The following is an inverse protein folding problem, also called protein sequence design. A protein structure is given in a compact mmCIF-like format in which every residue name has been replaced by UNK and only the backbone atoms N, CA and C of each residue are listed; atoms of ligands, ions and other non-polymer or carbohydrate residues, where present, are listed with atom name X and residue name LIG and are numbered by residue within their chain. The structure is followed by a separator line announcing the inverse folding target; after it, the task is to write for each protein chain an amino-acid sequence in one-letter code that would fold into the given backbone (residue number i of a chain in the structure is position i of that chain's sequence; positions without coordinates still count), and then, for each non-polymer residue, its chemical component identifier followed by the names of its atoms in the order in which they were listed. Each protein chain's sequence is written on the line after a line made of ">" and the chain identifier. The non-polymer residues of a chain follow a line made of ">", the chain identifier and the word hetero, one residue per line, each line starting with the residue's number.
data_IF_174982812182
#
_entry.id   IF_174982812182
#
_cell.length_a   1.000
_cell.length_b   1.000
_cell.length_c   1.000
_cell.angle_alpha   90.00
_cell.angle_beta   90.00
_cell.angle_gamma   90.00
#
_symmetry.space_group_name_H-M   'P 1'
#
loop_
_entity.id
_entity.type
_entity.pdbx_description
1 polymer ?
#
# COMPACT_ATOMS: atom_id res chain seq x y z
N UNK A 1 1.27 2.50 -17.55
CA UNK A 1 2.19 2.44 -18.64
C UNK A 1 3.35 3.89 -17.50
N UNK A 2 4.29 3.88 -17.78
CA UNK A 2 5.26 4.90 -17.70
C UNK A 2 6.73 5.01 -18.42
N UNK A 3 6.94 6.26 -19.31
CA UNK A 3 8.65 6.34 -19.68
C UNK A 3 9.82 6.33 -17.96
N UNK A 4 10.45 5.25 -18.44
CA UNK A 4 11.81 5.54 -17.00
C UNK A 4 12.98 5.90 -17.97
N UNK A 5 13.62 6.75 -17.43
CA UNK A 5 15.21 7.10 -17.79
C UNK A 5 15.99 6.66 -16.57
N UNK A 6 16.98 5.98 -16.34
CA UNK A 6 17.92 5.85 -15.50
C UNK A 6 19.67 5.43 -15.96
N UNK A 7 20.29 6.20 -15.02
CA UNK A 7 21.75 5.48 -14.77
C UNK A 7 22.43 5.06 -13.74
N UNK A 8 23.34 5.60 -13.18
CA UNK A 8 23.92 5.06 -12.25
C UNK A 8 23.92 5.60 -10.62
N UNK A 9 23.58 7.10 -11.28
CA UNK A 9 23.17 7.67 -9.98
C UNK A 9 21.47 7.88 -9.53
N UNK A 10 20.93 8.21 -11.03
CA UNK A 10 19.52 9.02 -10.97
C UNK A 10 18.86 8.11 -12.05
N UNK A 11 17.27 7.98 -11.78
CA UNK A 11 16.03 7.74 -12.25
C UNK A 11 15.17 8.21 -12.49
N UNK A 12 14.74 8.94 -13.11
CA UNK A 12 13.57 10.16 -13.45
C UNK A 12 11.94 8.96 -14.12
N UNK A 13 11.06 9.22 -13.61
CA UNK A 13 10.22 8.09 -14.01
C UNK A 13 8.79 9.04 -14.42
N UNK A 14 8.29 8.95 -15.18
CA UNK A 14 6.88 10.05 -15.83
C UNK A 14 5.80 9.12 -16.36
N UNK A 15 4.68 8.98 -15.66
CA UNK A 15 3.48 8.20 -15.61
C UNK A 15 2.66 7.66 -14.65
N UNK A 16 2.20 6.30 -15.30
CA UNK A 16 1.42 5.79 -14.43
C UNK A 16 1.93 4.67 -13.32
N UNK A 17 2.31 5.10 -12.23
CA UNK A 17 3.66 4.21 -11.31
C UNK A 17 2.71 4.11 -9.93
N UNK A 18 3.24 2.69 -9.72
CA UNK A 18 2.52 2.73 -7.90
C UNK A 18 3.15 3.92 -6.60
N UNK A 19 2.54 3.89 -6.04
CA UNK A 19 3.01 4.88 -5.00
C UNK A 19 4.16 4.87 -4.66
N UNK A 20 4.80 5.95 -3.83
CA UNK A 20 6.13 6.14 -3.22
C UNK A 20 6.09 6.07 -1.50
N UNK A 21 5.29 6.40 -1.51
CA UNK A 21 4.56 6.22 0.09
C UNK A 21 4.07 4.75 0.26
N UNK A 22 5.23 4.41 1.55
CA UNK A 22 4.76 2.26 1.62
C UNK A 22 4.87 1.57 0.41
N UNK A 23 6.20 1.44 -0.45
CA UNK A 23 6.16 0.52 -1.82
C UNK A 23 5.96 -1.05 -1.49
N UNK A 24 6.38 -1.14 0.03
CA UNK A 24 6.22 -3.08 0.56
C UNK A 24 4.62 -3.69 0.44
N UNK A 25 4.71 -4.21 -0.44
CA UNK A 25 3.60 -5.16 -0.23
C UNK A 25 4.18 -6.47 0.47
N UNK A 26 2.74 -7.29 0.56
CA UNK A 26 2.94 -9.11 1.56
C UNK A 26 3.03 -9.55 -0.07
N UNK A 27 3.17 -10.68 0.02
CA UNK A 27 2.74 -11.73 -1.33
C UNK A 27 2.13 -12.99 -0.42
N UNK A 28 0.71 -12.30 -0.75
CA UNK A 28 -0.23 -12.66 -0.77
C UNK A 28 -0.72 -13.99 -2.51
N UNK A 29 -1.43 -14.87 -2.48
CA UNK A 29 -1.86 -15.21 -3.61
C UNK A 29 -3.07 -13.78 -4.09
N UNK A 30 -3.89 -13.72 -3.21
CA UNK A 30 -5.07 -12.55 -3.60
C UNK A 30 -3.53 -10.98 -3.79
N UNK A 31 -2.60 -11.06 -4.73
CA UNK A 31 -2.18 -10.36 -5.22
C UNK A 31 -3.20 -8.71 -5.77
N UNK A 32 -4.24 -8.80 -5.84
CA UNK A 32 -5.01 -7.70 -6.04
C UNK A 32 -5.55 -6.58 -4.61
N UNK A 33 -5.67 -7.14 -3.55
CA UNK A 33 -5.74 -6.17 -2.88
C UNK A 33 -5.25 -7.03 -1.20
N UNK A 34 -4.00 -7.76 -1.69
CA UNK A 34 -3.25 -8.45 -0.59
C UNK A 34 -3.34 -7.50 0.95
N UNK A 35 -2.73 -7.00 1.60
CA UNK A 35 -3.09 -6.43 3.02
C UNK A 35 -3.91 -5.01 2.80
N UNK A 36 -4.83 -4.98 2.10
CA UNK A 36 -5.22 -3.41 1.86
C UNK A 36 -6.60 -3.50 2.86
N UNK A 37 -6.43 -2.22 3.81
CA UNK A 37 -7.26 -2.03 4.89
C UNK A 37 -7.13 -3.08 5.91
N UNK A 38 -5.82 -3.87 5.73
CA UNK A 38 -5.50 -4.95 7.23
C UNK A 38 -4.06 -4.29 7.57
N UNK A 39 -3.70 -2.97 7.36
CA UNK A 39 -2.02 -2.76 7.60
C UNK A 39 -1.00 -2.31 6.74
N UNK A 40 -1.59 -2.89 4.87
CA UNK A 40 -0.60 -2.54 4.42
C UNK A 40 -1.31 -1.29 3.84
N UNK A 41 -0.35 -0.02 3.61
CA UNK A 41 -0.72 1.20 2.97
C UNK A 41 -0.25 1.21 1.85
N UNK A 42 -0.36 2.47 0.91
CA UNK A 42 0.80 2.54 -0.58
C UNK A 42 -0.28 1.49 -1.12
N UNK A 43 0.87 0.82 -2.84
CA UNK A 43 0.18 0.18 -3.44
C UNK A 43 -0.64 0.41 -4.62
N UNK A 44 -1.15 2.07 -4.22
CA UNK A 44 -2.02 2.31 -5.89
C UNK A 44 -1.37 2.89 -6.77
N UNK A 45 -1.90 2.59 -7.88
CA UNK A 45 -1.65 3.34 -9.08
C UNK A 45 -1.72 4.65 -9.66
N UNK A 46 -1.10 5.49 -9.59
CA UNK A 46 -1.47 6.87 -10.00
C UNK A 46 -0.20 7.75 -10.99
N UNK A 47 -0.74 8.84 -11.84
CA UNK A 47 0.37 9.59 -12.69
C UNK A 47 1.16 10.04 -11.51
N UNK A 48 2.80 10.10 -11.74
CA UNK A 48 3.58 10.67 -11.16
C UNK A 48 4.54 11.43 -12.03
N UNK A 49 5.35 12.37 -11.57
CA UNK A 49 6.53 12.58 -11.96
C UNK A 49 7.62 12.45 -10.62
N UNK A 50 8.58 11.25 -11.03
CA UNK A 50 9.38 10.80 -10.21
C UNK A 50 10.79 10.90 -10.29
N UNK A 51 11.60 11.42 -9.47
CA UNK A 51 12.97 11.56 -9.35
C UNK A 51 13.64 10.39 -8.17
N UNK A 52 14.16 9.81 -8.63
CA UNK A 52 15.46 8.90 -7.36
C UNK A 52 16.84 8.98 -7.62
N UNK A 53 17.54 9.52 -6.50
CA UNK A 53 18.43 9.77 -6.24
C UNK A 53 19.78 8.46 -5.93
N UNK A 54 20.52 7.77 -6.37
CA UNK A 54 21.27 6.55 -6.07
C UNK A 54 22.64 6.96 -5.22
N UNK A 55 22.56 6.62 -3.99
CA UNK A 55 23.99 6.95 -3.37
C UNK A 55 24.85 5.38 -3.00
N UNK A 56 25.81 5.34 -3.41
CA UNK A 56 26.29 3.91 -3.10
C UNK A 56 26.54 4.62 -1.70
N UNK A 57 26.76 3.30 -0.70
CA UNK A 57 27.12 3.63 1.16
C UNK A 57 28.29 2.23 1.33
N UNK A 58 29.31 2.07 1.16
CA UNK A 58 30.44 1.20 1.26
C UNK A 58 30.34 0.59 0.63
N UNK A 59 30.78 -1.22 0.92
CA UNK A 59 30.96 -2.12 -0.32
C UNK A 59 29.52 -2.64 -1.10
N UNK A 60 28.77 -2.69 -0.24
CA UNK A 60 27.65 -3.71 -0.67
C UNK A 60 26.71 -2.95 -0.25
N UNK A 61 26.69 -1.85 -0.13
CA UNK A 61 25.21 -1.05 0.36
C UNK A 61 24.60 0.64 -0.78
N UNK A 62 23.46 0.53 -0.45
CA UNK A 62 23.03 1.58 -1.30
C UNK A 62 21.96 2.16 -0.49
N UNK A 63 21.97 3.79 -0.66
CA UNK A 63 20.86 4.75 -0.65
C UNK A 63 19.92 5.36 -1.72
N UNK A 64 18.84 5.35 -1.37
CA UNK A 64 17.76 5.52 -2.21
C UNK A 64 17.03 6.63 -1.64
N UNK A 65 17.23 8.18 -2.58
CA UNK A 65 16.51 9.07 -2.07
C UNK A 65 15.47 9.46 -2.97
N UNK A 66 13.84 9.42 -2.89
CA UNK A 66 13.19 9.34 -4.17
C UNK A 66 11.97 10.80 -3.24
N UNK A 67 11.89 11.27 -4.76
CA UNK A 67 11.02 12.30 -4.40
C UNK A 67 9.53 12.65 -6.12
N UNK A 68 8.65 12.22 -5.53
CA UNK A 68 7.47 12.20 -6.69
C UNK A 68 6.62 13.49 -6.00
N UNK A 69 5.86 14.12 -7.42
CA UNK A 69 4.65 14.52 -7.42
C UNK A 69 3.58 13.87 -7.99
N UNK A 70 2.51 13.19 -6.95
CA UNK A 70 1.91 12.09 -7.86
C UNK A 70 0.67 12.70 -7.68
N UNK A 71 -0.67 12.54 -8.74
CA UNK A 71 -2.02 12.95 -8.78
C UNK A 71 -2.90 12.66 -7.76
N UNK A 72 -3.43 13.25 -7.15
CA UNK A 72 -4.70 13.22 -6.14
C UNK A 72 -5.63 12.38 -7.21
N UNK A 73 -5.85 11.13 -6.57
CA UNK A 73 -6.53 10.20 -7.31
C UNK A 73 -7.94 9.76 -5.65
N UNK A 74 -8.66 10.32 -6.27
CA UNK A 74 -10.07 9.38 -4.93
C UNK A 74 -9.86 7.79 -4.95
N UNK A 75 -10.47 7.60 -3.49
CA UNK A 75 -11.31 5.91 -3.26
C UNK A 75 -12.34 5.55 -4.36
N UNK A 76 -11.95 4.58 -5.19
CA UNK A 76 -13.07 4.54 -5.52
C UNK A 76 -14.33 3.21 -4.80
N UNK A 77 -14.20 3.43 -3.54
CA UNK A 77 -14.59 2.47 -2.31
C UNK A 77 -15.84 3.09 -1.66
N UNK A 78 -16.00 4.65 -2.06
CA UNK A 78 -16.86 5.29 -0.89
C UNK A 78 -18.03 5.93 -2.19
N UNK A 79 -19.34 5.43 -2.16
CA UNK A 79 -20.72 6.12 -3.11
C UNK A 79 -20.22 7.58 -2.83
N UNK A 80 -20.07 7.91 -1.65
CA UNK A 80 -20.38 9.54 -1.73
C UNK A 80 -19.47 10.32 -1.84
N UNK A 81 -18.13 9.75 -2.66
CA UNK A 81 -16.84 10.71 -2.93
C UNK A 81 -16.85 10.09 -4.42
N UNK A 82 -17.74 9.86 -4.99
CA UNK A 82 -17.70 9.29 -6.39
C UNK A 82 -17.64 10.80 -7.60
N UNK A 83 -17.56 11.87 -7.23
CA UNK A 83 -17.00 13.22 -7.44
C UNK A 83 -15.86 13.64 -6.78
N UNK A 84 -14.65 12.98 -6.11
CA UNK A 84 -13.94 13.09 -5.76
C UNK A 84 -12.97 14.15 -6.93
N UNK A 85 -12.46 14.43 -6.61
CA UNK A 85 -11.69 15.22 -8.10
C UNK A 85 -10.09 15.31 -7.48
N UNK A 86 -9.63 14.09 -8.87
CA UNK A 86 -8.10 14.45 -8.68
C UNK A 86 -7.72 16.21 -9.40
N UNK A 87 -8.50 16.98 -9.77
CA UNK A 87 -8.91 17.85 -10.19
C UNK A 87 -8.09 19.58 -9.54
N UNK A 88 -7.65 19.24 -8.22
CA UNK A 88 -7.05 20.86 -8.01
C UNK A 88 -6.49 21.40 -8.39
N UNK A 89 -5.15 21.00 -9.38
CA UNK A 89 -4.01 21.04 -9.96
C UNK A 89 -2.74 21.13 -9.47
N UNK A 90 -2.95 20.83 -8.14
CA UNK A 90 -1.44 20.69 -6.57
C UNK A 90 -1.53 19.33 -6.85
N UNK A 91 -0.10 18.56 -7.35
CA UNK A 91 -0.43 17.05 -6.80
C UNK A 91 0.16 16.93 -5.57
N UNK A 92 0.00 15.92 -5.00
CA UNK A 92 0.06 15.20 -3.56
C UNK A 92 1.61 15.07 -4.04
N UNK A 93 2.89 15.32 -2.83
CA UNK A 93 4.42 14.90 -2.79
C UNK A 93 4.43 13.80 -1.80
N UNK A 94 5.20 12.45 -2.16
CA UNK A 94 5.14 11.77 -1.74
C UNK A 94 7.10 11.71 -1.93
N UNK A 95 7.87 11.19 -0.63
CA UNK A 95 8.82 10.77 -0.61
C UNK A 95 9.21 9.59 -0.42
N UNK A 96 10.44 9.07 -0.34
CA UNK A 96 11.05 8.01 0.81
C UNK A 96 12.98 7.82 0.86
N UNK A 97 13.16 7.36 1.54
CA UNK A 97 14.64 7.14 1.99
C UNK A 97 14.71 5.38 1.86
N UNK A 98 15.53 4.85 1.48
CA UNK A 98 15.63 3.65 1.23
C UNK A 98 16.94 3.03 1.60
N UNK A 99 17.50 2.15 2.29
CA UNK A 99 18.47 1.76 2.60
C UNK A 99 18.40 0.70 2.53
N UNK A 100 19.39 -0.18 1.45
CA UNK A 100 19.19 -1.73 0.99
C UNK A 100 20.93 -1.96 1.18
N UNK A 101 21.55 -3.29 1.67
CA UNK A 101 23.17 -3.80 1.83
C UNK A 101 22.69 -5.59 1.78
N UNK A 102 23.75 -6.17 1.95
CA UNK A 102 24.02 -7.42 1.87
C UNK A 102 23.49 -8.15 0.70
N UNK A 103 24.01 -7.33 -1.15
CA UNK A 103 23.10 -8.56 -1.93
C UNK A 103 24.03 -9.96 -1.53
N UNK A 104 23.27 -11.04 -2.59
CA UNK A 104 23.41 -12.86 -2.56
C UNK A 104 22.82 -13.07 -3.37
N UNK A 105 23.18 -13.42 -4.59
CA UNK A 105 23.18 -13.59 -5.98
C UNK A 105 22.72 -15.75 -5.86
N UNK A 106 22.83 -15.68 -4.68
CA UNK A 106 23.05 -17.37 -4.26
C UNK A 106 21.56 -17.82 -3.36
N UNK A 107 20.78 -16.44 -2.93
CA UNK A 107 19.99 -16.37 -2.06
C UNK A 107 19.29 -16.80 -2.66
N UNK A 108 17.58 -17.62 -2.12
CA UNK A 108 16.60 -18.00 -2.66
C UNK A 108 15.42 -16.42 -2.27
N UNK A 109 15.60 -15.82 -1.18
CA UNK A 109 15.06 -14.72 -1.07
C UNK A 109 15.51 -13.90 -1.25
N UNK A 110 14.19 -13.09 -2.06
CA UNK A 110 14.55 -12.19 -3.04
C UNK A 110 14.58 -10.62 -2.60
N UNK A 111 15.16 -10.33 -1.03
CA UNK A 111 15.72 -9.64 -0.01
C UNK A 111 17.35 -9.54 0.06
N UNK A 112 17.95 -8.42 -0.01
CA UNK A 112 18.98 -8.07 0.84
C UNK A 112 18.84 -8.49 1.70
N UNK A 113 20.32 -8.95 2.52
CA UNK A 113 20.26 -9.10 4.51
C UNK A 113 19.94 -8.43 4.91
N UNK A 114 19.97 -6.58 4.51
CA UNK A 114 18.92 -5.95 5.17
C UNK A 114 18.30 -4.91 4.49
N UNK A 115 17.26 -4.13 4.50
CA UNK A 115 16.54 -3.33 3.71
C UNK A 115 15.64 -2.52 4.77
N UNK A 116 15.51 -1.23 4.86
CA UNK A 116 15.04 -0.42 5.82
C UNK A 116 14.71 1.05 4.88
N UNK A 117 13.68 1.32 5.04
CA UNK A 117 12.90 2.55 4.09
C UNK A 117 11.93 3.49 5.17
N UNK A 118 12.09 4.63 5.21
CA UNK A 118 10.56 5.83 5.85
C UNK A 118 10.45 6.52 4.42
N UNK A 119 9.19 6.28 4.47
CA UNK A 119 8.96 6.63 3.37
C UNK A 119 7.17 8.15 3.81
N UNK A 120 6.57 8.75 2.50
CA UNK A 120 5.32 9.85 3.38
C UNK A 120 5.11 10.63 2.27
N UNK A 121 3.80 10.95 3.10
CA UNK A 121 3.08 11.32 2.01
C UNK A 121 2.40 12.56 2.53
N UNK A 122 2.17 13.83 1.46
CA UNK A 122 1.41 14.94 2.04
C UNK A 122 0.55 15.57 0.90
N UNK A 123 -0.63 15.80 1.40
CA UNK A 123 -1.12 16.54 0.00
C UNK A 123 -2.99 16.81 0.45
N UNK A 124 -3.94 16.74 -0.42
CA UNK A 124 -5.18 16.84 -0.11
C UNK A 124 -5.65 16.45 -1.59
N UNK A 125 -6.95 16.27 -1.75
CA UNK A 125 -8.17 16.50 -2.72
C UNK A 125 -9.70 16.81 -1.98
N UNK A 126 -10.20 17.23 -3.26
CA UNK A 126 -11.19 17.80 -3.40
C UNK A 126 -12.56 17.08 -2.91
N UNK A 127 -13.59 17.28 -2.38
CA UNK A 127 -14.60 16.51 -2.13
C UNK A 127 -15.90 17.25 -2.49
N UNK A 128 -16.38 17.08 -3.54
CA UNK A 128 -17.87 17.67 -4.57
C UNK A 128 -18.68 16.93 -4.07
N UNK A 129 -19.88 17.87 -3.52
CA UNK A 129 -21.36 17.35 -4.14
C UNK A 129 -22.24 17.57 -5.09
N UNK A 130 -22.64 16.84 -5.68
CA UNK A 130 -23.56 17.17 -6.93
C UNK A 130 -25.06 18.03 -6.24
N UNK A 131 -25.08 18.94 -6.48
CA UNK A 131 -26.63 19.37 -6.27
C UNK A 131 -27.22 19.48 -7.97
N UNK A 132 -28.79 19.27 -7.79
CA UNK A 132 -29.64 19.56 -9.17
C UNK A 132 -29.96 21.36 -8.92
N UNK A 133 -29.28 21.95 -9.64
CA UNK A 133 -29.82 23.58 -9.68
C UNK A 133 -30.68 23.25 -11.20
N UNK A 134 -31.77 24.00 -11.57
CA UNK A 134 -32.54 24.03 -12.60
C UNK A 134 -32.45 22.82 -13.58
N UNK A 135 -32.77 22.07 -13.26
CA UNK A 135 -32.48 20.48 -14.20
C UNK A 135 -30.94 20.27 -14.43
N UNK A 136 -29.33 21.21 -14.39
CA UNK A 136 -28.28 20.87 -14.42
C UNK A 136 -27.67 20.31 -13.24
N UNK A 137 -26.66 19.34 -13.20
CA UNK A 137 -26.06 18.84 -12.25
C UNK A 137 -24.62 20.05 -11.91
N UNK A 138 -24.74 20.77 -11.03
CA UNK A 138 -23.94 21.42 -10.69
C UNK A 138 -23.06 20.82 -9.52
N UNK A 139 -21.58 20.92 -9.78
CA UNK A 139 -20.36 20.30 -8.66
C UNK A 139 -19.93 21.24 -7.56
N UNK A 140 -20.66 21.16 -6.56
CA UNK A 140 -20.38 22.55 -5.26
C UNK A 140 -19.06 21.82 -4.45
N UNK A 141 -18.33 22.09 -4.51
CA UNK A 141 -16.89 22.00 -3.50
C UNK A 141 -17.49 21.67 -1.87
N UNK A 142 -17.43 20.87 -0.93
CA UNK A 142 -17.92 20.78 0.09
C UNK A 142 -16.61 20.71 0.94
N UNK A 143 -15.75 20.13 0.53
CA UNK A 143 -14.37 20.37 1.47
C UNK A 143 -13.19 19.99 1.08
N UNK A 144 -12.37 19.87 1.57
CA UNK A 144 -10.65 19.45 1.16
C UNK A 144 -9.61 18.68 2.47
N UNK A 145 -9.86 17.42 2.24
CA UNK A 145 -9.51 16.63 3.14
C UNK A 145 -7.79 16.67 2.66
N UNK A 146 -7.18 16.85 3.95
CA UNK A 146 -5.57 16.69 4.14
C UNK A 146 -5.19 15.10 3.93
N UNK A 147 -4.22 14.68 3.44
CA UNK A 147 -3.60 13.56 2.95
C UNK A 147 -2.69 13.47 3.96
N UNK A 148 -1.95 13.02 4.99
CA UNK A 148 -0.47 13.06 5.53
C UNK A 148 -0.55 11.77 5.98
N UNK A 149 0.39 10.99 5.63
CA UNK A 149 1.26 10.10 6.08
C UNK A 149 2.83 9.86 6.47
N UNK A 150 2.86 8.77 7.59
CA UNK A 150 4.57 8.31 7.57
C UNK A 150 4.92 6.78 7.53
N UNK A 151 5.57 5.81 7.00
CA UNK A 151 5.56 4.75 7.06
C UNK A 151 7.05 4.62 7.37
N UNK A 152 7.53 3.12 7.97
CA UNK A 152 8.67 2.52 8.31
C UNK A 152 8.38 1.27 7.39
N UNK A 153 8.95 0.52 6.45
CA UNK A 153 8.92 -0.51 5.48
C UNK A 153 10.49 -1.37 6.44
N UNK A 154 10.78 -2.37 6.59
CA UNK A 154 11.90 -3.19 6.58
C UNK A 154 11.60 -4.66 5.87
N UNK A 155 13.17 -4.92 5.60
CA UNK A 155 13.06 -6.54 5.38
C UNK A 155 14.39 -7.50 5.66
N UNK A 156 14.45 -8.77 5.85
CA UNK A 156 15.80 -8.92 6.66
C UNK A 156 15.56 -10.50 5.80
N UNK A 157 16.93 -10.57 5.37
CA UNK A 157 17.71 -12.02 4.86
C UNK A 157 18.03 -13.27 5.87
N UNK A 158 17.73 -13.91 6.64
CA UNK A 158 18.13 -14.95 7.51
C UNK A 158 18.84 -16.15 6.67
N UNK A 159 19.66 -15.95 6.18
CA UNK A 159 20.45 -17.07 5.47
C UNK A 159 20.02 -17.04 4.02
N UNK A 160 19.91 -18.27 3.45
CA UNK A 160 19.39 -18.32 1.75
C UNK A 160 18.00 -18.42 1.86
N UNK A 161 17.60 -18.96 2.53
CA UNK A 161 16.09 -19.75 2.50
C UNK A 161 14.86 -18.89 3.19
N UNK A 162 15.56 -18.38 4.68
CA UNK A 162 14.39 -17.07 5.61
C UNK A 162 14.15 -15.31 5.12
N UNK A 163 13.21 -15.13 4.86
CA UNK A 163 12.88 -13.73 4.87
C UNK A 163 11.94 -13.25 5.32
N UNK A 164 12.04 -12.26 6.18
CA UNK A 164 11.04 -11.16 7.23
C UNK A 164 11.07 -10.21 6.33
N UNK A 165 9.70 -9.25 6.37
CA UNK A 165 9.63 -8.12 5.62
C UNK A 165 7.93 -7.66 6.36
N UNK A 166 7.78 -6.16 6.47
CA UNK A 166 6.90 -5.42 6.62
C UNK A 166 6.94 -4.32 6.48
N UNK A 167 5.89 -3.55 7.32
CA UNK A 167 5.83 -2.23 7.31
C UNK A 167 4.63 -1.79 8.59
N UNK A 168 5.03 -0.65 8.76
CA UNK A 168 4.28 -0.21 9.97
C UNK A 168 3.90 1.26 9.32
N UNK A 169 2.81 1.85 9.51
CA UNK A 169 2.24 3.23 8.70
C UNK A 169 1.40 3.90 10.03
N UNK A 170 1.40 5.62 10.00
CA UNK A 170 0.54 6.30 10.94
C UNK A 170 -0.16 7.41 9.72
N UNK A 171 -1.02 7.83 10.01
CA UNK A 171 -1.27 8.73 8.92
C UNK A 171 -3.06 9.31 8.98
N UNK A 172 -3.58 10.55 8.58
CA UNK A 172 -4.58 10.74 8.36
C UNK A 172 -5.21 10.97 6.61
N UNK A 173 -6.78 10.37 6.51
CA UNK A 173 -7.13 10.40 4.93
C UNK A 173 -6.38 9.50 3.46
N UNK A 174 -5.70 8.77 4.31
CA UNK A 174 -4.98 7.79 3.75
C UNK A 174 -5.80 6.03 2.92
N UNK A 175 -7.02 6.09 2.85
CA UNK A 175 -7.93 5.58 1.98
C UNK A 175 -7.51 5.71 0.61
N UNK A 176 -7.02 6.74 0.29
CA UNK A 176 -6.58 6.92 -1.50
C UNK A 176 -5.29 6.26 -1.40
N UNK A 177 -4.51 5.78 -0.37
CA UNK A 177 -3.14 4.81 -0.46
C UNK A 177 -3.71 3.52 0.52
N UNK A 178 -4.56 3.22 0.35
CA UNK A 178 -4.90 1.85 0.95
C UNK A 178 -4.36 1.38 2.34
N UNK A 179 -4.50 2.35 3.03
CA UNK A 179 -4.83 2.73 4.70
C UNK A 179 -5.92 3.15 4.99
N UNK A 180 -6.21 3.83 6.37
CA UNK A 180 -7.10 3.64 7.49
C UNK A 180 -8.28 3.19 6.71
N UNK A 181 -8.21 1.89 6.53
CA UNK A 181 -9.23 0.71 6.26
C UNK A 181 -10.20 1.16 5.17
N UNK A 182 -9.40 1.94 4.06
CA UNK A 182 -10.36 2.36 2.94
C UNK A 182 -11.02 3.93 3.06
N UNK A 183 -10.81 4.16 4.64
CA UNK A 183 -11.66 5.20 4.27
C UNK A 183 -11.26 6.53 4.77
N UNK A 184 -11.39 7.83 4.25
CA UNK A 184 -10.89 9.55 4.40
C UNK A 184 -11.45 9.94 5.09
N UNK A 185 -13.01 10.24 5.31
CA UNK A 185 -13.65 11.13 5.72
C UNK A 185 -14.59 10.25 6.04
N UNK A 186 -15.59 10.55 7.22
CA UNK A 186 -16.89 9.87 7.62
C UNK A 186 -17.89 10.43 6.80
N UNK A 187 -18.14 11.49 6.62
CA UNK A 187 -18.77 12.25 5.53
C UNK A 187 -17.91 13.52 4.74
N UNK A 188 -19.51 13.68 4.12
CA UNK A 188 -18.58 14.77 2.92
C UNK A 188 -17.74 16.02 3.13
N UNK A 189 -18.28 16.57 4.39
CA UNK A 189 -18.14 17.68 5.50
C UNK A 189 -17.51 17.23 6.29
N UNK A 190 -16.92 16.14 6.44
CA UNK A 190 -16.11 15.60 7.98
C UNK A 190 -14.89 15.73 7.77
N UNK A 191 -14.02 15.59 9.36
CA UNK A 191 -13.05 15.61 9.29
C UNK A 191 -12.13 14.57 8.89
N UNK A 192 -10.46 14.52 8.45
CA UNK A 192 -10.16 13.34 8.13
C UNK A 192 -10.32 12.14 9.13
N UNK A 193 -10.39 10.94 8.69
CA UNK A 193 -9.79 10.07 9.64
C UNK A 193 -8.17 9.60 9.65
N UNK A 194 -8.13 9.52 11.25
CA UNK A 194 -6.97 9.26 11.38
C UNK A 194 -6.62 7.91 11.68
N UNK A 195 -5.44 7.05 11.03
CA UNK A 195 -5.41 5.55 11.62
C UNK A 195 -4.39 5.39 11.86
N UNK A 196 -3.59 4.12 12.07
CA UNK A 196 -2.44 3.59 12.44
C UNK A 196 -2.64 2.00 11.38
N UNK A 197 -1.12 1.53 11.13
CA UNK A 197 -1.56 -0.02 10.15
C UNK A 197 -0.14 -0.63 10.91
N UNK A 198 0.01 -2.04 11.14
CA UNK A 198 1.14 -2.90 10.45
C UNK A 198 0.69 -3.83 9.32
N UNK A 199 1.71 -4.34 8.91
CA UNK A 199 1.72 -5.88 8.63
C UNK A 199 3.30 -6.24 8.71
N UNK A 200 3.37 -7.63 8.64
CA UNK A 200 4.32 -8.49 8.54
C UNK A 200 4.37 -9.58 7.76
N UNK A 201 5.61 -10.45 7.38
CA UNK A 201 5.18 -12.00 7.11
C UNK A 201 6.63 -12.50 6.72
N UNK A 202 6.77 -13.26 7.14
CA UNK A 202 7.94 -14.74 6.99
C UNK A 202 7.82 -15.52 6.08
N UNK A 203 8.76 -15.30 5.16
CA UNK A 203 8.62 -16.42 4.02
C UNK A 203 9.58 -17.42 4.12
N UNK A 204 9.52 -18.88 3.59
CA UNK A 204 9.80 -19.78 3.74
C UNK A 204 10.42 -20.34 2.55
N UNK A 205 11.55 -20.77 1.76
CA UNK A 205 11.99 -21.81 0.54
C UNK A 205 12.29 -22.61 0.93
N UNK A 206 11.64 -24.10 0.33
CA UNK A 206 11.98 -25.11 0.72
C UNK A 206 12.86 -25.80 -0.72
N UNK A 207 12.32 -25.05 -1.47
CA UNK A 207 13.18 -25.36 -3.13
C UNK A 207 13.32 -23.91 -3.78
N UNK A 208 14.34 -23.80 -4.86
CA UNK A 208 14.15 -22.25 -5.57
C UNK A 208 13.31 -21.95 -6.06
N UNK A 209 11.63 -22.61 -6.28
CA UNK A 209 10.58 -22.64 -6.86
C UNK A 209 9.66 -22.91 -6.00
N UNK A 210 9.89 -23.21 -4.76
CA UNK A 210 8.49 -22.95 -3.73
C UNK A 210 8.76 -22.87 -2.34
N UNK A 211 7.75 -21.74 -2.22
CA UNK A 211 8.01 -20.93 -1.02
C UNK A 211 6.67 -21.02 -0.27
N UNK A 212 6.97 -21.57 0.92
CA UNK A 212 5.61 -20.96 2.01
C UNK A 212 5.80 -19.52 2.72
N UNK A 213 4.55 -18.85 3.23
CA UNK A 213 4.74 -17.53 3.81
C UNK A 213 3.53 -17.70 4.98
N UNK A 214 3.49 -17.21 5.86
CA UNK A 214 2.63 -16.53 7.01
C UNK A 214 2.51 -15.50 7.42
N UNK A 215 1.64 -14.37 7.26
CA UNK A 215 1.59 -13.22 7.96
C UNK A 215 0.47 -12.61 8.47
N UNK A 216 0.93 -11.15 9.45
CA UNK A 216 -0.51 -10.86 9.81
C UNK A 216 -0.58 -9.55 9.60
N UNK A 217 -1.69 -8.28 9.13
CA UNK A 217 -1.70 -7.59 8.91
C UNK A 217 -3.06 -6.95 9.99
N UNK A 218 -2.70 -5.83 10.30
CA UNK A 218 -4.07 -4.99 11.10
C UNK A 218 -3.88 -3.52 11.01
N UNK A 219 -4.77 -2.89 10.83
CA UNK A 219 -5.40 -1.49 10.71
C UNK A 219 -6.64 -0.98 11.34
N UNK A 220 -6.26 0.19 12.05
CA UNK A 220 -6.75 0.97 13.00
C UNK A 220 -6.66 2.35 12.93
N UNK A 221 -8.46 2.89 13.00
CA UNK A 221 -9.13 4.00 12.78
C UNK A 221 -9.26 4.71 13.95
N UNK A 222 -8.87 5.90 14.17
CA UNK A 222 -9.34 6.58 15.58
C UNK A 222 -11.12 6.57 15.59
N UNK A 223 -11.23 5.63 16.99
CA UNK A 223 -12.59 5.65 16.99
C UNK A 223 -13.64 7.19 17.36
N UNK A 224 -12.98 8.01 17.60
CA UNK A 224 -13.34 9.16 18.03
C UNK A 224 -13.82 10.15 16.30
N UNK A 225 -12.93 9.40 15.47
CA UNK A 225 -13.12 10.16 13.92
C UNK A 225 -14.47 9.71 13.01
N UNK A 226 -14.71 8.33 13.93
CA UNK A 226 -15.97 7.52 13.04
C UNK A 226 -17.46 7.89 13.24
N UNK A 227 -17.36 9.15 14.68
CA UNK A 227 -19.00 9.49 14.91
C UNK A 227 -19.98 8.52 15.46
N UNK A 228 -19.37 7.08 15.60
CA UNK A 228 -20.19 6.02 16.54
C UNK A 228 -20.62 5.24 15.48
N UNK A 229 -20.64 5.03 14.34
CA UNK A 229 -21.08 4.24 13.33
C UNK A 229 -19.67 3.59 12.18
N UNK A 230 -19.02 2.43 12.03
CA UNK A 230 -17.70 2.61 11.13
C UNK A 230 -17.11 1.97 11.50
N UNK A 231 -16.51 1.04 10.09
CA UNK A 231 -15.03 0.21 10.83
C UNK A 231 -14.31 0.81 11.07
N UNK A 232 -13.46 0.64 12.31
CA UNK A 232 -12.56 1.04 13.48
C UNK A 232 -11.37 0.15 13.44
N UNK A 233 -11.45 -1.01 12.93
CA UNK A 233 -10.21 -1.88 12.89
C UNK A 233 -10.88 -3.54 12.15
N UNK A 234 -9.50 -3.29 11.51
CA UNK A 234 -8.92 -4.88 10.37
C UNK A 234 -7.91 -5.85 10.67
N UNK A 235 -7.88 -6.74 11.00
CA UNK A 235 -7.23 -7.64 11.28
C UNK A 235 -7.05 -8.95 10.02
N UNK A 236 -6.13 -9.02 9.55
CA UNK A 236 -5.81 -10.62 8.28
C UNK A 236 -4.67 -11.08 9.22
N UNK A 237 -4.99 -12.67 9.02
CA UNK A 237 -3.90 -13.38 9.06
C UNK A 237 -4.14 -14.55 7.90
N UNK A 238 -2.66 -14.59 7.34
CA UNK A 238 -2.65 -15.43 6.25
C UNK A 238 -1.86 -16.75 6.31
N UNK A 239 -2.09 -17.77 5.06
CA UNK A 239 -0.83 -18.18 5.26
C UNK A 239 -1.24 -19.06 3.73
N UNK A 240 0.21 -19.22 3.09
CA UNK A 240 0.31 -19.56 1.75
C UNK A 240 1.54 -20.31 1.37
N UNK A 241 1.19 -21.69 0.05
CA UNK A 241 2.08 -22.37 -0.40
C UNK A 241 2.05 -21.92 -2.17
N UNK A 242 3.12 -21.16 -2.34
CA UNK A 242 3.74 -20.65 -3.73
C UNK A 242 4.50 -21.61 -4.37
N UNK A 243 4.22 -21.88 -5.95
CA UNK A 243 5.11 -22.84 -6.78
C UNK A 243 5.04 -22.41 -7.96
N UNK A 244 6.57 -22.14 -8.30
CA UNK A 244 6.38 -21.70 -9.68
C UNK A 244 7.20 -22.66 -10.64
N UNK A 245 6.22 -23.31 -11.09
CA UNK A 245 6.10 -25.06 -12.05
C UNK A 245 7.36 -24.70 -13.13
N UNK A 246 7.72 -23.46 -13.61
CA UNK A 246 8.48 -22.77 -14.57
C UNK A 246 8.54 -21.32 -14.63
N UNK A 247 9.27 -21.14 -15.62
CA UNK A 247 9.92 -19.16 -15.68
C UNK A 247 7.82 -18.84 -16.03
N UNK A 248 7.14 -19.23 -16.79
CA UNK A 248 6.08 -18.84 -17.06
C UNK A 248 5.02 -18.90 -16.44
N UNK A 249 4.90 -20.50 -15.35
CA UNK A 249 3.27 -21.10 -14.96
C UNK A 249 3.82 -20.59 -13.48
N UNK A 250 3.18 -19.88 -12.47
CA UNK A 250 3.21 -20.43 -10.58
C UNK A 250 1.42 -20.73 -10.31
N UNK A 251 1.59 -21.37 -9.40
CA UNK A 251 0.19 -21.40 -8.93
C UNK A 251 0.30 -21.44 -7.56
N UNK A 252 -0.52 -21.67 -6.60
CA UNK A 252 -0.60 -21.39 -5.33
C UNK A 252 -2.04 -21.62 -4.45
N UNK A 253 -1.83 -21.54 -3.28
CA UNK A 253 -2.95 -21.77 -2.46
C UNK A 253 -2.90 -21.33 -1.25
N UNK A 254 -3.83 -19.66 -0.33
CA UNK A 254 -3.80 -19.81 0.57
C UNK A 254 -5.05 -20.01 1.79
N UNK A 255 -4.92 -19.77 2.57
CA UNK A 255 -5.80 -20.03 3.91
C UNK A 255 -5.68 -18.67 4.62
N UNK A 256 -6.73 -17.39 4.31
CA UNK A 256 -7.06 -16.11 5.02
C UNK A 256 -8.02 -16.01 6.40
N UNK A 257 -7.95 -15.61 7.02
CA UNK A 257 -8.73 -15.47 8.24
C UNK A 257 -9.43 -14.10 8.35
N UNK A 258 -9.73 -12.97 8.23
CA UNK A 258 -10.47 -11.89 8.74
C UNK A 258 -11.29 -11.43 9.58
N UNK A 259 -10.81 -10.66 10.16
CA UNK A 259 -11.77 -10.25 11.40
C UNK A 259 -12.05 -8.79 11.34
N UNK A 260 -13.01 -8.08 11.28
CA UNK A 260 -13.78 -6.61 11.28
C UNK A 260 -14.73 -6.31 12.21
N UNK A 261 -14.08 -5.25 12.91
CA UNK A 261 -14.28 -4.99 14.61
C UNK A 261 -15.30 -3.56 13.66
N UNK A 262 -16.43 -2.89 14.17
CA UNK A 262 -17.19 -2.37 13.84
C UNK A 262 -17.96 -1.38 15.45
N UNK A 263 -17.94 -0.11 15.12
CA UNK A 263 -17.96 0.88 16.07
C UNK A 263 -19.29 1.09 15.94
N UNK A 264 -20.65 0.67 17.04
CA UNK A 264 -22.17 0.58 16.85
C UNK A 264 -22.47 -0.94 16.33
N UNK A 265 -21.68 -1.74 15.77
CA UNK A 265 -22.46 -2.75 14.94
C UNK A 265 -21.71 -3.89 15.72
N UNK A 266 -22.09 -5.06 15.40
CA UNK A 266 -21.77 -6.57 15.50
C UNK A 266 -20.37 -6.83 14.75
N UNK A 267 -19.23 -7.15 15.22
CA UNK A 267 -18.20 -7.73 14.58
C UNK A 267 -18.60 -8.75 13.86
N UNK A 268 -17.71 -8.57 12.53
CA UNK A 268 -17.86 -9.70 11.20
C UNK A 268 -16.55 -10.86 11.13
N UNK A 269 -16.04 -11.28 11.02
CA UNK A 269 -14.91 -12.67 10.63
C UNK A 269 -15.24 -13.76 10.15
N UNK A 270 -14.22 -13.83 9.13
CA UNK A 270 -14.45 -15.20 7.95
C UNK A 270 -13.72 -16.01 7.59
N UNK A 271 -13.21 -16.96 7.14
CA UNK A 271 -12.03 -17.77 6.67
C UNK A 271 -12.55 -17.46 4.96
N UNK A 272 -11.23 -17.67 4.36
CA UNK A 272 -11.30 -17.63 2.70
C UNK A 272 -10.20 -18.66 2.36
N UNK A 273 -10.53 -19.42 1.47
CA UNK A 273 -9.94 -20.60 0.74
C UNK A 273 -9.27 -20.09 -0.34
N UNK A 274 -8.39 -19.51 -1.34
CA UNK A 274 -8.13 -19.26 -2.71
C UNK A 274 -6.83 -20.49 -3.19
N UNK A 275 -7.25 -20.49 -4.58
CA UNK A 275 -6.13 -21.20 -5.44
C UNK A 275 -6.44 -20.02 -6.62
N UNK A 276 -4.86 -19.99 -6.54
CA UNK A 276 -4.71 -19.64 -7.94
C UNK A 276 -3.69 -20.21 -8.79
N UNK A 277 -4.03 -19.92 -10.57
CA UNK A 277 -2.93 -19.96 -11.31
C UNK A 277 -3.04 -19.18 -12.37
N UNK A 278 -1.21 -18.54 -12.77
CA UNK A 278 -0.88 -17.62 -13.20
C UNK A 278 0.15 -17.70 -13.92
N UNK A 279 -0.41 -17.09 -15.60
CA UNK A 279 0.56 -17.26 -16.70
C UNK A 279 1.34 -15.91 -17.19
N UNK A 280 2.44 -15.66 -17.04
CA UNK A 280 2.98 -14.76 -17.76
C UNK A 280 3.79 -15.16 -18.89
N UNK A 281 3.72 -13.76 -19.59
CA UNK A 281 4.03 -14.24 -21.30
C UNK A 281 5.15 -13.51 -21.16
#
# INVERSE_FOLDING_TARGET
>A
MYVDMKNEQWRFAVGQQVDVFSERIPNMVDGFFALAASGCAGNSSRGQLRATRFVPTGKDGKLSLTLAASQPVSTYFSKDLRNNSENRGIPNVEWAVKYQAGSDPEAWVPYHALELAVSGVSGSYRVFKNDTLAGSIVNTRINEPKVMGICGEYAFRLGKKVGIQGEVYTGQALGNYMGTILQTTKGPTDKEIRSQGFWTEAAIYWKKNVQSRLGYGQDECKKEDLKGVGVWKNSTYFGNVIWDVNKTISTGLELTYKSTQYLGLRDNQGVTFMWTFQYSL
#
